data_IF_477632965370
#
_entry.id   IF_477632965370
#
_cell.length_a   1.000
_cell.length_b   1.000
_cell.length_c   1.000
_cell.angle_alpha   90.00
_cell.angle_beta   90.00
_cell.angle_gamma   90.00
#
_symmetry.space_group_name_H-M   'P 1'
#
loop_
_entity.id
_entity.type
_entity.pdbx_description
1 polymer ?
#
# COMPACT_ATOMS: atom_id res chain seq x y z
N UNK A 1 -15.52 -2.41 4.27
CA UNK A 1 -14.47 -2.49 5.93
C UNK A 1 -14.22 -3.58 7.04
N UNK A 2 -13.41 -3.82 7.16
CA UNK A 2 -12.90 -4.64 8.22
C UNK A 2 -11.88 -4.00 9.51
N UNK A 3 -11.78 -3.79 10.31
CA UNK A 3 -10.72 -3.27 11.61
C UNK A 3 -9.95 -4.55 11.88
N UNK A 4 -8.76 -4.50 12.29
CA UNK A 4 -8.08 -5.65 13.27
C UNK A 4 -7.20 -4.67 13.49
N UNK A 5 -7.13 -4.68 15.30
CA UNK A 5 -6.33 -4.11 16.45
C UNK A 5 -5.14 -5.34 16.95
N UNK A 6 -4.18 -4.82 16.98
CA UNK A 6 -3.00 -5.56 17.83
C UNK A 6 -2.38 -5.07 19.17
N UNK A 7 -2.44 -6.24 19.91
CA UNK A 7 -1.97 -5.75 21.01
C UNK A 7 -0.51 -6.80 21.86
N UNK A 8 0.43 -6.03 21.78
CA UNK A 8 1.59 -6.80 22.18
C UNK A 8 2.08 -6.06 23.44
N UNK A 9 2.67 -7.00 24.02
CA UNK A 9 3.17 -6.81 25.53
C UNK A 9 4.55 -5.72 25.10
N UNK A 10 5.00 -6.75 24.61
CA UNK A 10 6.89 -6.14 23.98
C UNK A 10 6.89 -5.05 22.79
N UNK A 11 5.63 -4.48 22.88
CA UNK A 11 5.83 -3.40 21.71
C UNK A 11 4.82 -2.14 22.60
N UNK A 12 5.85 -1.32 22.34
CA UNK A 12 5.46 0.03 23.15
C UNK A 12 4.46 1.04 21.79
N UNK A 13 3.14 0.43 21.85
CA UNK A 13 2.08 1.04 21.26
C UNK A 13 0.76 0.11 21.06
N UNK A 14 -0.06 0.49 20.56
CA UNK A 14 -1.41 0.14 20.09
C UNK A 14 -1.33 -0.08 18.55
N UNK A 15 -1.76 -0.94 17.63
CA UNK A 15 -1.28 -0.35 16.32
C UNK A 15 -3.30 -1.22 15.76
N UNK A 16 -3.60 -0.24 15.04
CA UNK A 16 -5.21 -0.28 14.53
C UNK A 16 -4.74 -0.56 12.73
N UNK A 17 -5.41 -1.55 12.37
CA UNK A 17 -5.28 -1.45 10.91
C UNK A 17 -6.93 -1.49 10.31
N UNK A 18 -7.28 -0.81 9.50
CA UNK A 18 -8.54 -0.44 8.65
C UNK A 18 -8.54 -1.02 7.39
N UNK A 19 -8.89 -1.98 6.72
CA UNK A 19 -8.91 -2.28 5.14
C UNK A 19 -10.38 -2.01 4.64
N UNK A 20 -10.57 -1.15 3.93
CA UNK A 20 -11.61 -1.34 2.57
C UNK A 20 -11.09 -1.01 0.94
N UNK A 21 -12.36 -1.06 0.37
CA UNK A 21 -12.45 -0.91 -1.02
C UNK A 21 -13.66 0.17 -1.17
N UNK A 22 -13.79 0.52 -2.20
CA UNK A 22 -15.03 1.78 -2.77
C UNK A 22 -15.73 0.72 -3.00
N UNK A 23 -17.33 1.29 -2.36
CA UNK A 23 -18.49 0.59 -2.88
C UNK A 23 -19.61 1.65 -2.52
N UNK A 24 -20.12 2.27 -3.43
CA UNK A 24 -21.02 3.02 -3.32
C UNK A 24 -22.25 2.18 -3.95
N UNK A 25 -23.55 2.02 -3.08
CA UNK A 25 -24.56 1.40 -4.04
C UNK A 25 -24.90 2.09 -5.29
N UNK A 26 -25.44 2.02 -6.09
CA UNK A 26 -26.07 2.41 -7.49
C UNK A 26 -25.28 3.86 -8.10
N UNK A 27 -23.44 3.67 -8.11
CA UNK A 27 -22.23 3.82 -8.42
C UNK A 27 -21.73 3.01 -8.91
N UNK A 28 -21.69 2.57 -10.30
CA UNK A 28 -20.93 2.06 -10.67
C UNK A 28 -19.12 2.33 -11.07
N UNK A 29 -19.04 3.36 -11.80
CA UNK A 29 -18.11 4.08 -11.61
C UNK A 29 -17.28 4.17 -10.35
N UNK A 30 -17.38 4.29 -9.44
CA UNK A 30 -16.55 4.61 -8.25
C UNK A 30 -16.36 3.70 -7.82
N UNK A 31 -17.21 2.61 -7.84
CA UNK A 31 -17.32 1.19 -7.15
C UNK A 31 -16.10 -0.06 -7.99
N UNK A 32 -16.19 0.50 -9.50
CA UNK A 32 -15.30 -0.24 -10.08
C UNK A 32 -13.73 0.07 -10.25
N UNK A 33 -13.56 1.08 -9.42
CA UNK A 33 -11.99 1.43 -8.74
C UNK A 33 -11.49 0.50 -8.47
N UNK A 34 -10.64 -0.10 -9.05
CA UNK A 34 -10.14 -1.71 -8.22
C UNK A 34 -8.34 -1.32 -7.45
N UNK A 35 -9.24 -0.67 -6.29
CA UNK A 35 -8.16 -0.45 -5.19
C UNK A 35 -8.37 -0.71 -3.82
N UNK A 36 -7.85 -1.19 -3.01
CA UNK A 36 -7.66 -1.24 -1.90
C UNK A 36 -7.24 -0.18 -0.64
N UNK A 37 -7.65 0.10 0.27
CA UNK A 37 -7.10 1.32 1.51
C UNK A 37 -6.80 0.35 2.46
N UNK A 38 -5.70 0.75 2.81
CA UNK A 38 -5.12 0.46 3.67
C UNK A 38 -4.78 1.64 5.40
N UNK A 39 -5.69 1.58 6.56
CA UNK A 39 -5.38 2.81 6.97
C UNK A 39 -4.24 2.07 8.05
N UNK A 40 -3.44 2.50 8.53
CA UNK A 40 -2.32 1.88 9.78
C UNK A 40 -2.48 3.30 11.03
N UNK A 41 -2.89 3.13 12.10
CA UNK A 41 -2.86 3.93 13.31
C UNK A 41 -2.01 3.52 14.20
N UNK A 42 -0.98 4.53 14.64
CA UNK A 42 -0.61 3.80 15.54
C UNK A 42 -0.40 4.91 16.86
N UNK A 43 -1.28 4.47 18.43
CA UNK A 43 -1.20 4.81 19.52
C UNK A 43 0.49 4.81 20.36
N UNK A 44 1.11 5.58 20.55
CA UNK A 44 2.37 5.42 21.35
C UNK A 44 0.98 5.28 22.54
N UNK A 45 1.74 4.61 24.07
CA UNK A 45 1.20 4.43 25.14
C UNK A 45 2.68 4.16 25.97
N UNK A 46 3.13 4.56 25.72
CA UNK A 46 4.67 5.37 26.49
C UNK A 46 4.35 6.83 26.70
N UNK A 47 5.36 7.33 27.52
CA UNK A 47 5.12 8.56 28.08
C UNK A 47 6.43 9.52 26.95
N UNK A 48 7.38 8.64 26.50
CA UNK A 48 8.60 8.78 25.93
C UNK A 48 8.20 9.21 24.30
N UNK A 49 8.89 9.74 23.78
CA UNK A 49 9.06 9.78 22.19
C UNK A 49 9.72 8.66 21.33
N UNK A 50 8.52 8.28 20.42
CA UNK A 50 9.19 6.91 19.89
C UNK A 50 8.72 7.03 18.02
N UNK A 51 10.07 6.61 17.77
CA UNK A 51 10.13 6.76 16.04
C UNK A 51 9.28 5.12 15.31
N UNK A 52 7.96 5.64 14.85
CA UNK A 52 7.74 4.22 14.18
C UNK A 52 7.83 4.26 12.97
N UNK A 53 7.96 2.61 12.10
CA UNK A 53 8.54 2.56 10.70
C UNK A 53 7.03 1.48 10.44
N UNK A 54 6.41 1.93 9.14
CA UNK A 54 5.50 0.94 8.65
C UNK A 54 6.35 0.31 6.93
N UNK A 55 6.50 -0.57 7.02
CA UNK A 55 6.79 -1.73 5.95
C UNK A 55 5.94 -2.45 5.53
N UNK A 56 5.44 -2.41 4.20
CA UNK A 56 4.22 -2.85 3.62
C UNK A 56 5.26 -3.74 2.49
N UNK A 57 4.93 -4.52 1.96
CA UNK A 57 5.67 -5.56 1.30
C UNK A 57 4.20 -6.34 0.52
N UNK A 58 4.48 -6.31 -1.17
CA UNK A 58 3.92 -7.27 -1.75
C UNK A 58 4.98 -7.86 -3.30
N UNK A 59 4.29 -8.71 -2.87
CA UNK A 59 4.53 -9.40 -4.44
C UNK A 59 3.81 -9.35 -5.61
N UNK A 60 5.58 -8.68 -7.10
CA UNK A 60 4.50 -8.65 -8.43
C UNK A 60 3.97 -9.74 -8.56
N UNK A 61 2.70 -10.27 -9.13
CA UNK A 61 2.33 -11.50 -9.85
C UNK A 61 2.79 -11.41 -11.04
N UNK A 62 3.46 -10.46 -11.54
CA UNK A 62 3.62 -10.40 -13.34
C UNK A 62 4.94 -11.17 -13.58
N UNK A 63 4.84 -11.57 -14.46
CA UNK A 63 6.04 -12.40 -14.86
C UNK A 63 6.42 -11.43 -16.10
N UNK A 64 8.04 -11.37 -15.59
CA UNK A 64 8.96 -10.11 -16.62
C UNK A 64 9.03 -9.15 -16.34
N UNK A 65 8.20 -8.76 -14.93
CA UNK A 65 8.23 -7.62 -14.42
C UNK A 65 9.06 -6.26 -14.21
N UNK A 66 8.82 -5.20 -14.03
CA UNK A 66 9.50 -3.90 -13.66
C UNK A 66 8.80 -3.12 -12.67
N UNK A 67 9.53 -3.15 -12.03
CA UNK A 67 9.34 -2.24 -10.52
C UNK A 67 9.71 -0.88 -10.55
N UNK A 68 9.19 0.08 -10.15
CA UNK A 68 9.98 1.30 -10.47
C UNK A 68 9.31 1.81 -8.89
N UNK A 69 9.96 2.60 -8.06
CA UNK A 69 9.83 3.49 -7.24
C UNK A 69 9.22 4.93 -7.90
N UNK A 70 8.15 5.61 -7.64
CA UNK A 70 8.26 7.13 -8.06
C UNK A 70 7.57 7.95 -6.86
N UNK A 71 8.48 8.70 -6.54
CA UNK A 71 7.60 9.99 -5.35
C UNK A 71 7.17 11.31 -6.11
N UNK A 72 6.10 11.70 -5.61
CA UNK A 72 6.04 12.82 -6.24
C UNK A 72 5.47 13.79 -4.78
N UNK A 73 4.71 14.95 -5.11
CA UNK A 73 4.43 15.87 -3.97
C UNK A 73 3.09 15.40 -3.19
N UNK A 74 2.45 14.86 -4.19
CA UNK A 74 1.49 14.14 -3.35
C UNK A 74 1.14 12.88 -2.97
N UNK A 75 2.62 12.27 -2.88
CA UNK A 75 2.64 10.79 -2.01
C UNK A 75 3.81 10.22 -2.83
N UNK A 76 3.72 8.95 -2.33
CA UNK A 76 5.00 7.85 -2.79
C UNK A 76 3.91 6.56 -3.58
N UNK A 77 4.67 5.87 -4.37
CA UNK A 77 4.11 4.60 -5.27
C UNK A 77 5.23 3.45 -5.83
N UNK A 78 4.50 2.26 -5.21
CA UNK A 78 5.79 1.50 -6.17
C UNK A 78 5.06 0.77 -7.01
N UNK A 79 5.30 1.06 -8.42
CA UNK A 79 4.78 0.68 -9.43
C UNK A 79 4.89 -0.80 -9.97
N UNK A 80 4.25 -1.79 -10.22
CA UNK A 80 4.57 -2.81 -10.76
C UNK A 80 4.06 -3.50 -12.35
N UNK A 81 4.62 -3.44 -13.36
CA UNK A 81 4.54 -3.47 -14.59
C UNK A 81 5.08 -4.42 -15.44
N UNK A 82 3.82 -5.36 -15.85
CA UNK A 82 4.64 -6.44 -16.98
C UNK A 82 4.69 -5.79 -17.87
N UNK A 83 6.38 -6.38 -18.83
CA UNK A 83 7.15 -5.87 -19.58
C UNK A 83 6.79 -7.25 -21.17
N UNK A 84 6.30 -8.65 -20.79
CA UNK A 84 5.96 -9.08 -21.59
C UNK A 84 4.75 -8.83 -22.55
N UNK A 85 4.09 -7.95 -22.24
CA UNK A 85 2.57 -7.93 -23.01
C UNK A 85 2.78 -6.21 -23.45
N UNK A 86 1.65 -5.84 -24.30
CA UNK A 86 1.88 -4.38 -24.65
C UNK A 86 1.02 -3.61 -24.01
N UNK A 87 0.87 -2.30 -23.51
CA UNK A 87 0.07 -1.58 -22.47
C UNK A 87 -1.28 -1.97 -23.30
N UNK A 88 -2.04 -1.81 -24.03
CA UNK A 88 -3.13 -1.52 -24.77
C UNK A 88 -3.27 -3.36 -25.14
N UNK A 89 -2.76 -4.21 -24.97
CA UNK A 89 -3.37 -5.88 -24.29
C UNK A 89 -4.44 -6.01 -23.88
N UNK A 90 -4.90 -6.91 -24.24
CA UNK A 90 -6.12 -7.64 -22.98
C UNK A 90 -5.29 -8.53 -22.04
N UNK A 91 -4.16 -8.80 -22.36
CA UNK A 91 -3.66 -9.83 -20.75
C UNK A 91 -2.35 -8.72 -20.23
N UNK A 92 -2.23 -7.74 -20.20
CA UNK A 92 -1.42 -6.50 -19.80
C UNK A 92 -1.92 -6.42 -18.15
N UNK A 93 -1.14 -6.12 -17.42
CA UNK A 93 -1.09 -6.13 -16.16
C UNK A 93 -0.49 -5.08 -15.67
N UNK A 94 -0.95 -4.11 -14.98
CA UNK A 94 -0.33 -3.18 -13.36
C UNK A 94 -0.89 -3.38 -12.46
N UNK A 95 0.26 -3.33 -11.15
CA UNK A 95 -0.67 -3.11 -10.49
C UNK A 95 0.27 -1.97 -9.16
N UNK A 96 -0.03 -1.17 -8.42
CA UNK A 96 0.79 -0.12 -7.37
C UNK A 96 0.60 -0.58 -6.19
N UNK A 97 1.57 -0.20 -5.06
CA UNK A 97 1.70 0.01 -3.80
C UNK A 97 1.61 1.28 -3.56
N UNK A 98 1.13 2.28 -3.17
CA UNK A 98 1.08 3.67 -2.72
C UNK A 98 0.76 3.92 -1.52
N UNK A 99 1.38 5.12 -0.84
CA UNK A 99 0.86 6.21 0.33
C UNK A 99 0.90 7.55 -0.45
N UNK A 100 0.16 8.16 0.47
CA UNK A 100 -0.11 9.79 0.35
C UNK A 100 1.31 10.22 1.09
N UNK A 101 2.29 9.90 1.88
CA UNK A 101 3.24 10.26 2.13
C UNK A 101 4.67 10.43 1.26
N UNK A 102 5.04 12.08 1.19
CA UNK A 102 5.84 12.16 0.22
C UNK A 102 7.28 12.31 0.51
N UNK A 103 7.38 12.23 1.93
CA UNK A 103 8.44 12.49 2.56
C UNK A 103 8.97 11.15 3.90
N UNK A 104 10.27 10.64 3.80
CA UNK A 104 10.70 9.25 4.52
C UNK A 104 10.00 8.24 4.19
N UNK A 105 9.89 8.38 3.04
CA UNK A 105 9.50 6.90 2.30
C UNK A 105 10.79 6.49 1.62
N UNK A 106 10.97 4.78 1.42
CA UNK A 106 11.96 4.70 0.77
C UNK A 106 11.49 3.08 0.44
N UNK A 107 11.78 2.28 -0.84
CA UNK A 107 11.08 1.32 -1.39
C UNK A 107 12.72 0.14 -2.25
N UNK A 108 12.30 -0.92 -1.95
CA UNK A 108 13.18 -2.05 -2.31
C UNK A 108 12.33 -2.45 -3.53
N UNK A 109 12.97 -2.81 -4.58
CA UNK A 109 12.78 -3.19 -6.11
C UNK A 109 12.09 -4.34 -5.78
N UNK A 110 12.83 -5.45 -5.68
CA UNK A 110 13.21 -6.76 -5.70
C UNK A 110 13.79 -6.81 -4.15
N UNK A 111 13.33 -8.11 -3.82
CA UNK A 111 14.48 -9.24 -2.83
C UNK A 111 15.06 -10.39 -3.33
N UNK A 112 16.15 -10.00 -2.89
CA UNK A 112 17.14 -11.22 -3.20
C UNK A 112 16.89 -12.39 -2.79
#
# INVERSE_FOLDING_TARGET
MATVEFEDASFPGRVKLTGWSPLIPLNEDDSGIPAAFIEISVINTTHETLEYHVAGSLRNPCEGSVNTFVQTDGGSMLVMKQTAEPAESPGYREMALGTDASDRVCAQTYWY
#
